data_IF_667703545251
#
_entry.id   IF_667703545251
#
_cell.length_a   1.000
_cell.length_b   1.000
_cell.length_c   1.000
_cell.angle_alpha   90.00
_cell.angle_beta   90.00
_cell.angle_gamma   90.00
#
_symmetry.space_group_name_H-M   'P 1'
#
loop_
_entity.id
_entity.type
_entity.pdbx_description
1 polymer ?
#
# COMPACT_ATOMS: atom_id res chain seq x y z
N UNK A 1 -5.14 7.94 -27.91
CA UNK A 1 -3.97 7.75 -28.05
C UNK A 1 -2.22 8.34 -28.30
N UNK A 2 -2.70 9.71 -28.29
CA UNK A 2 -1.45 10.88 -28.51
C UNK A 2 -0.83 10.88 -27.74
N UNK A 3 -1.46 11.11 -26.24
CA UNK A 3 -0.79 10.63 -25.24
C UNK A 3 0.59 10.07 -24.58
N UNK A 4 0.72 8.66 -25.38
CA UNK A 4 1.53 7.52 -25.48
C UNK A 4 2.90 7.88 -26.51
N UNK A 5 2.32 7.97 -27.67
CA UNK A 5 3.35 8.45 -28.42
C UNK A 5 3.82 10.11 -28.42
N UNK A 6 3.44 10.92 -27.28
CA UNK A 6 4.02 12.12 -26.98
C UNK A 6 5.14 12.19 -25.70
N UNK A 7 4.64 10.66 -24.79
CA UNK A 7 5.29 10.56 -23.92
C UNK A 7 6.48 9.24 -24.26
N UNK A 8 6.99 8.92 -25.51
CA UNK A 8 7.77 7.92 -25.96
C UNK A 8 8.48 8.91 -26.95
N UNK A 9 8.20 10.11 -27.26
CA UNK A 9 9.08 11.12 -28.02
C UNK A 9 10.33 11.21 -27.36
N UNK A 10 11.35 11.20 -28.17
CA UNK A 10 12.70 10.47 -27.80
C UNK A 10 13.16 9.54 -27.55
N UNK A 11 12.46 8.46 -27.22
CA UNK A 11 13.10 7.62 -26.62
C UNK A 11 13.37 6.61 -27.86
N UNK A 12 14.49 6.16 -27.79
CA UNK A 12 15.43 5.71 -29.08
C UNK A 12 15.66 4.39 -28.71
N UNK A 13 15.36 3.10 -29.51
CA UNK A 13 15.75 1.88 -28.77
C UNK A 13 15.11 1.44 -27.91
N UNK A 14 14.55 1.68 -26.70
CA UNK A 14 13.85 0.69 -25.55
C UNK A 14 12.76 0.39 -25.97
N UNK A 15 12.40 -1.26 -25.03
CA UNK A 15 11.30 -2.04 -25.35
C UNK A 15 10.13 -1.02 -24.22
N UNK A 16 8.98 -0.52 -24.37
CA UNK A 16 7.66 0.41 -24.04
C UNK A 16 6.45 -0.65 -23.47
N UNK A 17 6.10 -0.91 -22.49
CA UNK A 17 5.41 -2.04 -21.99
C UNK A 17 4.20 -0.80 -21.33
N UNK A 18 3.23 -1.35 -22.76
CA UNK A 18 1.76 0.07 -22.02
C UNK A 18 0.99 -1.09 -21.39
N UNK A 19 0.27 -0.06 -20.54
CA UNK A 19 -1.12 -0.90 -19.87
C UNK A 19 -2.12 -1.42 -21.16
N UNK A 20 -3.11 -2.34 -20.95
CA UNK A 20 -4.04 -2.29 -21.65
C UNK A 20 -4.86 -1.29 -22.13
N UNK A 21 -5.15 -0.09 -21.11
CA UNK A 21 -6.22 0.71 -22.03
C UNK A 21 -5.56 1.42 -23.32
N UNK A 22 -4.08 1.21 -23.15
CA UNK A 22 -3.31 2.42 -24.39
C UNK A 22 -2.98 1.07 -25.20
N UNK A 23 -2.66 -0.09 -24.81
CA UNK A 23 -2.30 -1.14 -26.12
C UNK A 23 -3.52 -1.34 -26.81
N UNK A 24 -3.05 -0.74 -28.41
CA UNK A 24 -3.47 -0.49 -29.07
C UNK A 24 -2.67 -1.22 -30.95
N UNK A 25 -3.63 -2.11 -32.06
CA UNK A 25 -2.88 -2.39 -32.80
C UNK A 25 -1.99 -1.11 -33.81
N UNK A 26 -2.73 0.05 -33.49
CA UNK A 26 -2.57 0.92 -35.02
C UNK A 26 -1.43 1.74 -33.73
N UNK A 27 -1.12 2.04 -32.40
CA UNK A 27 -0.39 2.36 -31.68
C UNK A 27 1.16 1.44 -31.89
N UNK A 28 1.14 -0.05 -32.08
CA UNK A 28 1.76 -0.92 -31.98
C UNK A 28 2.42 -1.21 -33.06
N UNK A 29 1.64 -0.60 -34.37
CA UNK A 29 2.27 -0.21 -35.47
C UNK A 29 3.27 0.76 -36.26
N UNK A 30 2.64 2.26 -34.95
CA UNK A 30 3.66 3.12 -34.94
C UNK A 30 4.87 3.09 -33.93
N UNK A 31 5.19 2.32 -32.90
CA UNK A 31 6.15 1.93 -32.41
C UNK A 31 6.95 1.31 -33.62
N UNK A 32 6.47 0.38 -34.17
CA UNK A 32 7.18 -0.17 -34.90
C UNK A 32 8.21 0.73 -35.91
N UNK A 33 7.34 1.72 -36.42
CA UNK A 33 8.00 2.56 -37.45
C UNK A 33 9.22 3.08 -36.72
N UNK A 34 8.71 3.89 -35.44
CA UNK A 34 9.75 4.07 -34.46
C UNK A 34 11.05 3.35 -34.08
N UNK A 35 11.16 2.04 -34.24
CA UNK A 35 11.58 1.09 -33.80
C UNK A 35 12.20 0.56 -32.20
N UNK A 36 10.84 0.61 -31.98
CA UNK A 36 10.23 0.67 -30.27
C UNK A 36 9.27 -0.75 -30.62
N UNK A 37 9.65 -1.41 -29.68
CA UNK A 37 8.59 -2.46 -29.35
C UNK A 37 8.12 -2.29 -28.35
N UNK A 38 6.20 -2.76 -28.64
CA UNK A 38 4.98 -2.76 -27.81
C UNK A 38 5.27 -4.78 -27.49
N UNK A 39 5.29 -4.26 -25.68
CA UNK A 39 5.82 -5.87 -25.55
C UNK A 39 3.92 -6.24 -24.84
N UNK A 40 3.36 -7.11 -25.08
CA UNK A 40 2.08 -7.77 -24.72
C UNK A 40 2.65 -8.78 -24.08
N UNK A 41 1.89 -8.64 -22.63
CA UNK A 41 2.38 -9.92 -21.11
C UNK A 41 1.40 -10.96 -21.48
N UNK A 42 1.96 -12.19 -21.19
CA UNK A 42 1.00 -13.25 -20.98
C UNK A 42 0.18 -13.06 -19.46
N UNK A 43 -0.66 -13.65 -19.10
CA UNK A 43 -1.00 -13.77 -18.07
C UNK A 43 -0.68 -14.56 -17.02
N UNK A 44 -0.87 -14.77 -16.07
CA UNK A 44 0.40 -15.16 -14.91
C UNK A 44 1.76 -15.08 -15.07
N UNK A 45 2.36 -14.23 -16.12
CA UNK A 45 3.45 -13.32 -15.96
C UNK A 45 3.99 -12.32 -15.18
N UNK A 46 5.22 -12.77 -14.68
CA UNK A 46 6.15 -11.83 -13.58
C UNK A 46 7.33 -11.52 -13.93
N UNK A 47 7.55 -10.32 -14.08
CA UNK A 47 8.92 -9.08 -13.87
C UNK A 47 9.15 -8.94 -12.91
N UNK A 48 10.33 -9.25 -12.18
CA UNK A 48 11.03 -8.67 -10.89
C UNK A 48 12.14 -7.70 -11.27
N UNK A 49 12.57 -6.54 -10.92
CA UNK A 49 13.18 -5.79 -10.76
C UNK A 49 13.90 -5.92 -9.19
N UNK A 50 15.68 -6.18 -9.63
CA UNK A 50 16.47 -6.58 -8.30
C UNK A 50 17.39 -4.75 -7.88
N UNK A 51 17.06 -4.69 -6.77
CA UNK A 51 17.73 -3.43 -6.67
C UNK A 51 18.91 -4.06 -5.30
N UNK A 52 20.19 -3.87 -4.85
CA UNK A 52 20.42 -4.54 -3.93
C UNK A 52 20.03 -4.42 -2.17
N UNK A 53 19.10 -3.58 -2.35
CA UNK A 53 17.89 -3.41 -0.97
C UNK A 53 16.65 -3.57 -1.49
N UNK A 54 16.07 -3.71 -2.01
CA UNK A 54 14.74 -4.24 -2.43
C UNK A 54 14.41 -4.90 -3.66
N UNK A 55 13.34 -5.52 -3.80
CA UNK A 55 12.76 -6.09 -5.07
C UNK A 55 11.71 -5.87 -5.82
N UNK A 56 11.47 -5.05 -6.93
CA UNK A 56 9.77 -5.17 -6.73
C UNK A 56 9.47 -5.87 -8.43
N UNK A 57 8.36 -6.81 -7.87
CA UNK A 57 7.50 -7.56 -8.47
C UNK A 57 6.45 -7.29 -9.96
N UNK A 58 5.96 -6.95 -10.41
CA UNK A 58 4.95 -7.09 -11.65
C UNK A 58 4.43 -8.35 -11.32
N UNK A 59 3.27 -8.61 -11.54
CA UNK A 59 2.21 -9.38 -11.80
C UNK A 59 1.22 -9.62 -12.51
N UNK A 60 1.11 -10.02 -13.07
CA UNK A 60 -0.55 -10.33 -14.46
C UNK A 60 -1.44 -11.18 -13.33
N UNK A 61 -2.03 -10.82 -12.46
CA UNK A 61 -3.39 -11.64 -12.30
C UNK A 61 -4.60 -12.22 -13.53
N UNK A 62 -4.76 -11.23 -14.09
CA UNK A 62 -5.58 -11.29 -15.11
C UNK A 62 -5.40 -10.40 -16.22
N UNK A 63 -6.10 -10.55 -18.04
CA UNK A 63 -5.92 -9.57 -18.78
C UNK A 63 -6.01 -8.11 -18.18
N UNK A 64 -5.27 -7.39 -18.33
CA UNK A 64 -5.17 -5.80 -18.04
C UNK A 64 -5.30 -5.51 -16.70
N UNK A 65 -4.92 -6.19 -15.37
CA UNK A 65 -4.64 -6.06 -14.15
C UNK A 65 -3.46 -6.59 -14.21
N UNK A 66 -2.69 -5.40 -13.42
CA UNK A 66 -1.21 -5.66 -13.22
C UNK A 66 -1.25 -5.25 -11.19
N UNK A 67 -0.29 -6.08 -10.73
CA UNK A 67 -0.18 -6.08 -9.45
C UNK A 67 1.67 -6.06 -9.04
N UNK A 68 1.36 -4.51 -8.33
CA UNK A 68 2.97 -4.33 -8.50
C UNK A 68 3.08 -4.30 -6.96
N UNK A 69 3.83 -4.64 -6.20
CA UNK A 69 4.34 -5.00 -4.96
C UNK A 69 5.86 -4.34 -5.04
N UNK A 70 6.17 -3.70 -3.74
CA UNK A 70 7.64 -3.19 -3.31
C UNK A 70 8.20 -4.64 -2.11
N UNK A 71 9.10 -5.27 -1.80
CA UNK A 71 9.73 -5.46 -0.62
C UNK A 71 10.74 -5.80 -0.84
N UNK A 72 11.35 -5.42 0.39
CA UNK A 72 12.70 -4.89 0.98
C UNK A 72 13.15 -6.69 1.80
N UNK A 73 12.32 -7.91 1.28
CA UNK A 73 12.51 -8.83 2.33
C UNK A 73 13.08 -9.92 1.41
N UNK A 74 12.44 -9.86 -0.14
CA UNK A 74 13.03 -10.70 -0.73
C UNK A 74 13.79 -10.41 -1.84
N UNK A 75 14.95 -11.16 -1.94
CA UNK A 75 16.08 -11.07 -2.75
C UNK A 75 15.85 -11.85 -4.09
N UNK A 76 14.98 -12.66 -4.41
CA UNK A 76 15.10 -13.43 -4.90
C UNK A 76 13.63 -13.29 -5.92
N UNK A 77 13.70 -13.44 -7.25
CA UNK A 77 12.08 -13.89 -8.21
C UNK A 77 11.47 -14.84 -7.92
N UNK A 78 11.15 -16.06 -6.38
CA UNK A 78 10.95 -17.35 -6.82
C UNK A 78 9.29 -16.94 -7.06
N UNK A 79 8.81 -17.95 -7.71
CA UNK A 79 7.49 -18.18 -8.55
C UNK A 79 7.30 -19.55 -8.01
N UNK A 80 6.07 -19.79 -7.59
CA UNK A 80 5.07 -20.89 -7.10
C UNK A 80 4.71 -21.54 -8.12
N UNK A 81 5.10 -23.07 -8.19
CA UNK A 81 4.58 -24.05 -9.36
C UNK A 81 2.99 -23.93 -9.14
N UNK A 82 2.35 -22.56 -8.24
CA UNK A 82 0.60 -22.93 -8.77
C UNK A 82 -0.05 -22.58 -9.93
N UNK A 83 -1.04 -22.92 -10.38
CA UNK A 83 -1.79 -22.89 -11.99
C UNK A 83 -1.73 -21.24 -12.04
N UNK A 84 -1.69 -20.37 -10.95
CA UNK A 84 -1.62 -19.06 -11.23
C UNK A 84 -0.66 -18.20 -11.17
N UNK A 85 0.85 -19.39 -10.93
CA UNK A 85 2.16 -18.79 -10.74
C UNK A 85 2.31 -17.08 -10.55
N UNK A 86 1.91 -17.44 -9.30
CA UNK A 86 1.79 -16.40 -8.23
C UNK A 86 3.53 -16.11 -7.90
N UNK A 87 4.60 -14.61 -7.81
CA UNK A 87 5.57 -14.90 -7.45
C UNK A 87 5.27 -15.21 -5.14
N UNK A 88 5.96 -15.32 -4.68
CA UNK A 88 6.61 -15.81 -3.06
C UNK A 88 5.87 -14.13 -2.96
N UNK A 89 6.80 -13.33 -3.19
CA UNK A 89 6.20 -11.82 -2.54
C UNK A 89 5.32 -11.43 -2.24
N UNK A 90 4.01 -11.94 -3.44
CA UNK A 90 2.59 -11.77 -3.52
C UNK A 90 1.50 -12.54 -2.35
N UNK A 91 2.43 -13.91 -2.34
CA UNK A 91 1.77 -14.85 -1.23
C UNK A 91 1.71 -14.62 0.31
N UNK A 92 3.45 -14.08 0.37
CA UNK A 92 3.50 -13.17 1.72
C UNK A 92 3.17 -12.15 2.32
N UNK A 93 2.85 -11.22 1.10
CA UNK A 93 1.67 -9.50 1.17
C UNK A 93 0.54 -10.43 1.92
N UNK A 94 -0.02 -11.69 1.24
CA UNK A 94 -1.56 -11.28 1.10
C UNK A 94 -1.40 -12.25 2.92
N UNK A 95 -0.82 -12.84 2.78
CA UNK A 95 -0.47 -13.37 4.64
C UNK A 95 -0.12 -12.90 5.43
N UNK A 96 0.14 -11.62 4.95
CA UNK A 96 0.47 -10.90 5.97
C UNK A 96 -0.59 -9.09 6.18
N UNK A 97 -1.29 -9.20 5.17
CA UNK A 97 -2.33 -8.41 5.06
C UNK A 97 -3.34 -8.09 5.54
N UNK A 98 -3.79 -9.31 5.88
CA UNK A 98 -5.15 -9.93 6.54
C UNK A 98 -5.04 -9.26 8.29
N UNK A 99 -3.90 -9.09 8.68
CA UNK A 99 -3.75 -8.84 10.21
C UNK A 99 -4.79 -7.23 10.51
N UNK A 100 -4.64 -6.42 9.37
CA UNK A 100 -5.50 -5.18 9.52
C UNK A 100 -7.41 -5.25 9.16
N UNK A 101 -7.13 -6.45 7.87
CA UNK A 101 -8.71 -6.27 7.64
C UNK A 101 -9.21 -7.17 8.40
N UNK A 102 -8.86 -7.94 9.23
CA UNK A 102 -9.40 -8.82 10.48
C UNK A 102 -9.61 -8.27 11.76
N UNK A 103 -8.89 -6.98 11.99
CA UNK A 103 -9.51 -6.07 13.08
C UNK A 103 -10.70 -5.20 12.43
N UNK A 104 -10.64 -4.54 11.32
CA UNK A 104 -11.68 -3.95 10.92
C UNK A 104 -13.11 -4.75 10.76
N UNK A 105 -12.82 -6.36 10.13
CA UNK A 105 -13.94 -7.32 10.37
C UNK A 105 -14.44 -8.03 12.14
N UNK A 106 -13.68 -7.37 12.44
CA UNK A 106 -14.40 -7.74 14.10
C UNK A 106 -14.63 -6.73 14.95
N UNK A 107 -14.30 -5.46 14.09
CA UNK A 107 -15.27 -4.08 14.74
C UNK A 107 -16.07 -4.27 14.10
N UNK A 108 -17.04 -4.77 13.02
CA UNK A 108 -18.28 -4.53 12.57
C UNK A 108 -18.80 -6.12 12.27
N UNK A 109 -18.51 -6.98 13.33
CA UNK A 109 -19.16 -8.18 13.58
C UNK A 109 -20.28 -8.00 15.09
N UNK A 110 -21.22 -8.07 14.86
CA UNK A 110 -22.51 -7.70 15.73
C UNK A 110 -22.12 -9.00 16.56
N UNK A 111 -21.70 -8.94 18.07
CA UNK A 111 -21.41 -9.69 18.75
C UNK A 111 -20.12 -10.07 19.56
N UNK A 112 -19.04 -9.56 18.90
CA UNK A 112 -17.90 -10.17 19.10
C UNK A 112 -17.10 -8.78 20.25
N UNK A 113 -17.25 -7.73 19.89
CA UNK A 113 -16.96 -6.71 20.57
C UNK A 113 -18.31 -6.05 21.54
N UNK A 114 -18.53 -5.53 22.76
CA UNK A 114 -18.93 -4.67 23.18
C UNK A 114 -19.19 -3.66 22.72
N UNK A 115 -20.07 -2.54 22.42
CA UNK A 115 -19.69 -1.18 21.98
C UNK A 115 -19.13 -0.44 22.44
N UNK A 116 -18.75 -0.47 23.77
CA UNK A 116 -17.78 0.24 24.80
C UNK A 116 -16.04 -0.50 24.17
N UNK A 117 -16.00 -1.45 23.90
CA UNK A 117 -14.65 -2.00 23.64
C UNK A 117 -14.56 -1.82 22.38
N UNK A 118 -15.08 -1.51 21.23
CA UNK A 118 -15.61 -1.15 19.90
C UNK A 118 -14.63 0.32 19.48
N UNK A 119 -15.89 1.54 20.97
CA UNK A 119 -15.36 2.58 20.17
C UNK A 119 -13.85 3.04 20.98
N UNK A 120 -13.34 2.09 22.35
CA UNK A 120 -12.43 1.96 22.87
C UNK A 120 -11.04 2.15 21.87
N UNK A 121 -10.92 1.16 21.06
CA UNK A 121 -10.49 0.09 20.10
C UNK A 121 -9.73 1.16 18.82
N UNK A 122 -11.21 1.96 18.30
CA UNK A 122 -10.73 2.79 17.72
C UNK A 122 -10.31 4.43 17.87
N UNK A 123 -10.92 4.51 18.96
CA UNK A 123 -10.14 6.09 19.48
C UNK A 123 -8.81 5.81 20.15
N UNK A 124 -8.32 4.53 20.50
CA UNK A 124 -7.08 4.24 20.61
C UNK A 124 -5.80 4.31 19.28
N UNK A 125 -6.54 3.65 18.22
CA UNK A 125 -5.99 3.20 16.53
C UNK A 125 -5.53 4.95 16.22
N UNK A 126 -6.81 6.04 16.16
CA UNK A 126 -6.82 7.55 16.18
C UNK A 126 -5.66 7.93 16.23
N UNK A 127 -5.66 7.72 17.98
CA UNK A 127 -5.10 8.47 18.72
C UNK A 127 -3.35 8.27 18.80
N UNK A 128 -2.97 6.98 18.39
CA UNK A 128 -1.74 6.05 17.95
C UNK A 128 -1.25 6.68 16.57
N UNK A 129 -1.93 6.67 15.49
CA UNK A 129 -1.77 6.90 14.11
C UNK A 129 -1.73 8.55 13.66
N UNK A 130 -2.60 9.43 14.15
CA UNK A 130 -2.76 10.54 14.04
C UNK A 130 -1.27 11.08 14.34
N UNK A 131 -0.18 11.08 15.08
CA UNK A 131 0.73 11.97 14.98
C UNK A 131 1.93 11.67 13.74
N UNK A 132 1.62 10.06 13.40
CA UNK A 132 2.38 9.67 12.16
C UNK A 132 1.75 10.13 10.80
N UNK A 133 0.66 10.52 10.96
CA UNK A 133 -0.53 10.70 9.19
C UNK A 133 0.24 12.23 9.01
N UNK A 134 0.68 13.43 10.53
CA UNK A 134 0.07 14.11 10.05
C UNK A 134 1.95 14.48 10.10
N UNK A 135 2.85 13.88 10.39
CA UNK A 135 4.24 14.23 9.96
C UNK A 135 4.46 13.80 8.49
N UNK A 136 3.69 13.06 8.12
CA UNK A 136 3.73 12.76 6.86
C UNK A 136 3.70 13.65 5.39
N UNK A 137 5.32 14.10 5.07
CA UNK A 137 5.61 15.15 3.89
C UNK A 137 4.60 14.51 2.21
N UNK A 138 4.72 13.24 2.42
CA UNK A 138 3.85 13.26 0.90
C UNK A 138 1.96 13.01 0.89
N UNK A 139 1.43 13.33 0.57
CA UNK A 139 0.28 13.22 0.24
C UNK A 139 0.16 11.74 -0.81
N UNK A 140 -1.00 10.48 -0.40
CA UNK A 140 -1.32 9.57 -1.05
C UNK A 140 -1.91 10.18 -2.58
N UNK A 141 -1.76 9.27 -3.58
CA UNK A 141 -2.63 9.69 -4.69
C UNK A 141 -3.53 9.46 -5.03
N UNK A 142 -4.44 8.73 -4.00
CA UNK A 142 -5.84 8.71 -4.34
C UNK A 142 -6.41 9.84 -3.47
N UNK A 143 -7.66 10.57 -3.80
CA UNK A 143 -8.08 11.76 -3.49
C UNK A 143 -8.69 11.72 -2.61
N UNK A 144 -9.75 10.35 -1.65
CA UNK A 144 -10.10 9.85 -0.69
C UNK A 144 -9.30 9.87 0.33
N UNK A 145 -7.91 9.61 0.13
CA UNK A 145 -6.63 9.27 1.37
C UNK A 145 -6.01 11.00 0.97
N UNK A 146 -6.18 11.39 0.19
CA UNK A 146 -5.12 13.08 0.05
C UNK A 146 -6.01 13.78 1.13
N UNK A 147 -7.40 13.64 0.97
CA UNK A 147 -8.20 14.23 1.71
C UNK A 147 -8.22 13.96 3.17
N UNK A 148 -8.09 12.92 3.56
CA UNK A 148 -7.87 12.60 4.63
C UNK A 148 -6.31 13.19 5.60
N UNK A 149 -5.37 12.71 4.74
CA UNK A 149 -4.21 13.39 5.04
C UNK A 149 -4.26 14.55 5.24
N UNK A 150 -4.45 15.75 4.71
CA UNK A 150 -4.44 16.72 4.72
C UNK A 150 -5.70 17.32 5.54
N UNK A 151 -6.54 17.26 6.01
CA UNK A 151 -7.61 17.29 7.13
C UNK A 151 -7.10 17.29 8.20
N UNK A 152 -5.86 15.85 8.20
CA UNK A 152 -4.90 16.00 9.62
C UNK A 152 -4.08 17.38 9.40
N UNK A 153 -2.96 17.29 8.71
CA UNK A 153 -2.42 18.32 8.47
C UNK A 153 -2.59 19.31 8.64
N UNK A 154 -4.05 19.73 8.53
CA UNK A 154 -4.74 21.00 8.82
C UNK A 154 -5.49 21.10 10.02
N UNK A 155 -5.33 19.51 10.97
CA UNK A 155 -5.68 20.11 12.23
C UNK A 155 -4.58 20.47 12.74
N UNK A 156 -3.26 19.97 12.99
CA UNK A 156 -2.17 20.57 13.59
C UNK A 156 -1.62 21.40 13.47
N UNK A 157 -2.22 22.45 12.86
CA UNK A 157 -1.91 23.73 12.16
C UNK A 157 -2.74 24.73 13.30
N UNK A 158 -3.24 24.52 13.96
CA UNK A 158 -4.30 24.89 15.14
C UNK A 158 -4.17 24.38 16.20
N UNK A 159 -3.04 23.98 16.12
CA UNK A 159 -3.41 23.24 17.67
C UNK A 159 -1.35 23.01 18.45
N UNK A 160 -1.31 24.54 18.15
CA UNK A 160 0.20 25.12 19.16
C UNK A 160 0.13 25.50 20.24
N UNK A 161 -0.29 24.58 21.32
CA UNK A 161 -0.52 25.43 22.58
C UNK A 161 1.16 26.12 22.95
N UNK A 162 1.22 27.63 22.89
CA UNK A 162 2.08 28.09 24.09
C UNK A 162 2.45 27.37 25.25
N UNK A 163 4.15 27.14 25.32
CA UNK A 163 4.77 26.52 26.53
C UNK A 163 3.75 26.87 27.50
N UNK A 164 3.00 25.95 28.14
CA UNK A 164 2.69 26.01 30.11
C UNK A 164 2.09 24.25 30.73
N UNK A 165 3.57 24.24 31.48
CA UNK A 165 3.40 22.94 32.11
C UNK A 165 2.12 23.45 33.20
N UNK A 166 1.26 22.34 32.61
CA UNK A 166 0.18 21.62 33.22
C UNK A 166 0.12 20.01 33.74
N UNK A 167 0.90 19.33 35.05
CA UNK A 167 0.59 18.36 35.27
C UNK A 167 -0.53 17.86 35.92
N UNK A 168 -1.34 17.29 34.98
CA UNK A 168 -2.54 16.71 35.84
C UNK A 168 -2.28 15.09 36.15
N UNK A 169 -2.15 15.43 37.22
CA UNK A 169 -2.31 13.91 38.69
C UNK A 169 -3.76 13.37 38.01
N UNK A 170 -3.32 12.24 37.49
CA UNK A 170 -4.36 11.08 37.56
C UNK A 170 -4.35 10.09 38.70
N UNK A 171 -5.61 10.10 39.23
CA UNK A 171 -5.49 9.54 40.45
C UNK A 171 -5.44 7.48 40.17
N UNK A 172 -4.06 7.14 40.76
CA UNK A 172 -3.56 5.67 40.52
C UNK A 172 -5.03 4.48 41.01
N UNK A 173 -5.55 3.88 40.56
CA UNK A 173 -6.22 3.40 41.13
C UNK A 173 -5.26 1.71 40.47
N UNK A 174 -4.71 0.89 41.54
CA UNK A 174 -4.03 0.02 40.85
C UNK A 174 -4.91 -1.00 39.95
N UNK A 175 -4.73 -1.26 38.85
CA UNK A 175 -5.59 -1.65 38.05
C UNK A 175 -4.92 -3.73 38.31
N UNK A 176 -5.41 -4.90 38.53
CA UNK A 176 -4.98 -6.17 38.58
C UNK A 176 -4.34 -6.22 37.30
N UNK A 177 -3.29 -7.25 37.61
CA UNK A 177 -2.22 -7.88 36.64
C UNK A 177 -3.06 -8.94 35.08
N UNK A 178 -2.49 -8.79 34.26
CA UNK A 178 -3.37 -9.62 33.24
C UNK A 178 -2.99 -10.91 33.08
N UNK A 179 -3.67 -12.18 32.82
CA UNK A 179 -3.23 -13.22 32.91
C UNK A 179 -2.31 -13.73 31.96
N UNK A 180 -1.81 -12.36 31.18
CA UNK A 180 -0.48 -12.84 29.76
C UNK A 180 0.69 -12.37 30.03
N UNK A 181 1.22 -11.53 31.12
CA UNK A 181 2.35 -10.86 31.23
C UNK A 181 2.84 -11.91 32.29
N UNK A 182 4.18 -12.20 31.47
CA UNK A 182 5.28 -12.68 32.51
C UNK A 182 5.77 -12.37 33.76
N UNK A 183 5.98 -13.29 35.12
CA UNK A 183 6.56 -12.75 36.10
C UNK A 183 8.04 -12.97 36.02
N UNK A 184 8.31 -11.58 36.48
CA UNK A 184 10.18 -11.91 37.10
C UNK A 184 9.52 -11.70 38.59
#
# INVERSE_FOLDING_TARGET
MRLVLDLTEGLRCHNVTCDNFFTCYQLGQQFLKRKITMVERDVFSSKFVFTPTTTLVSYLPKKNKNVVLLSTLHKDGSISDRVDRKPIIIMDYNRNKGGVDNLDMRSIRPGCLTKATKVFLEQLGKALVAPLIERRKNVPQTEASAQIVKAFQSAGLLDRPDDQASTSTFKTSKRKRCQFCPKE
#
